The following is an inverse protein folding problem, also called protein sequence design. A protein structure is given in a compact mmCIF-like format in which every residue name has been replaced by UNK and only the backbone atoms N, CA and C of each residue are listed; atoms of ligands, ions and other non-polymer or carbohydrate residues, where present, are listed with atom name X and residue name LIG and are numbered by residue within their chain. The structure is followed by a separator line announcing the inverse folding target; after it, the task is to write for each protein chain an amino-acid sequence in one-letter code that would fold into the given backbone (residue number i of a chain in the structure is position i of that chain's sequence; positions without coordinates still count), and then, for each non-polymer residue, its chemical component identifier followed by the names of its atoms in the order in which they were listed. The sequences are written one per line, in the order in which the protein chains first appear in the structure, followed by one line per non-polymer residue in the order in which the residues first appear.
data_IF_721455447326
#
_entry.id   IF_721455447326
#
_cell.length_a   1.000
_cell.length_b   1.000
_cell.length_c   1.000
_cell.angle_alpha   90.00
_cell.angle_beta   90.00
_cell.angle_gamma   90.00
#
_symmetry.space_group_name_H-M   'P 1'
#
loop_
_entity.id
_entity.type
_entity.pdbx_description
1 polymer ?
#
# COMPACT_ATOMS: atom_id res chain seq x y z
N UNK A 1 39.66 -8.62 41.98
CA UNK A 1 39.48 -9.73 41.30
C UNK A 1 39.59 -9.23 39.67
N UNK A 2 40.66 -9.17 39.85
CA UNK A 2 40.94 -8.88 37.83
C UNK A 2 40.44 -9.49 37.08
N UNK A 3 39.28 -9.27 36.32
CA UNK A 3 39.36 -9.74 35.13
C UNK A 3 40.03 -10.30 34.09
N UNK A 4 40.11 -11.47 33.71
CA UNK A 4 41.40 -12.10 32.85
C UNK A 4 41.43 -10.92 31.69
N UNK A 5 42.41 -11.13 31.30
CA UNK A 5 42.73 -10.35 29.47
C UNK A 5 41.70 -10.88 29.05
N UNK A 6 41.50 -12.31 28.46
CA UNK A 6 40.36 -12.84 27.85
C UNK A 6 38.94 -12.64 28.26
N UNK A 7 38.52 -12.04 29.51
CA UNK A 7 37.01 -11.83 29.69
C UNK A 7 37.00 -10.18 29.35
N UNK A 8 37.86 -9.79 29.35
CA UNK A 8 37.70 -8.43 28.43
C UNK A 8 38.11 -8.36 27.07
N UNK A 9 38.58 -8.99 26.82
CA UNK A 9 38.70 -9.18 25.09
C UNK A 9 37.10 -9.61 24.85
N UNK A 10 36.75 -11.04 25.27
CA UNK A 10 35.39 -11.25 24.84
C UNK A 10 33.93 -10.45 25.03
N UNK A 11 34.49 -9.55 26.40
CA UNK A 11 33.14 -8.06 26.78
C UNK A 11 33.12 -7.38 25.61
N UNK A 12 34.43 -6.80 25.30
CA UNK A 12 34.66 -6.04 24.22
C UNK A 12 33.83 -6.68 23.15
N UNK A 13 34.86 -7.96 22.24
CA UNK A 13 33.84 -8.30 21.18
C UNK A 13 32.52 -8.36 21.20
N UNK A 14 31.97 -8.49 22.11
CA UNK A 14 30.19 -8.67 22.26
C UNK A 14 29.75 -7.80 22.07
N UNK A 15 30.53 -6.40 23.05
CA UNK A 15 29.69 -5.12 22.75
C UNK A 15 29.76 -4.59 21.89
N UNK A 16 30.51 -4.89 20.55
CA UNK A 16 31.43 -4.64 19.35
C UNK A 16 30.12 -4.81 17.91
N UNK A 17 29.90 -6.00 18.55
CA UNK A 17 28.85 -7.09 17.65
C UNK A 17 27.31 -6.34 18.46
N UNK A 18 26.89 -5.74 19.33
CA UNK A 18 25.89 -5.02 19.51
C UNK A 18 25.79 -3.66 19.14
N UNK A 19 27.00 -3.05 19.04
CA UNK A 19 27.16 -1.74 18.23
C UNK A 19 27.11 -1.77 16.81
N UNK A 20 27.51 -2.80 16.14
CA UNK A 20 27.26 -2.91 14.87
C UNK A 20 25.60 -3.98 14.44
N UNK A 21 24.72 -4.16 14.98
CA UNK A 21 23.90 -4.48 15.38
C UNK A 21 22.65 -3.32 15.19
N UNK A 22 22.83 -2.44 16.17
CA UNK A 22 22.18 -1.53 16.19
C UNK A 22 22.76 -0.16 15.51
N UNK A 23 23.80 0.07 14.89
CA UNK A 23 24.36 0.50 13.96
C UNK A 23 24.64 0.30 12.48
N UNK A 24 23.96 -0.52 12.07
CA UNK A 24 23.82 -1.16 10.36
C UNK A 24 23.47 -0.32 9.14
N UNK A 25 23.89 -0.62 8.25
CA UNK A 25 23.21 -0.04 7.40
C UNK A 25 23.83 1.48 7.06
N UNK A 26 22.47 2.37 6.87
CA UNK A 26 22.70 3.75 6.53
C UNK A 26 23.56 4.67 7.52
N UNK A 27 23.85 3.88 9.15
CA UNK A 27 24.13 4.70 10.03
C UNK A 27 25.86 4.03 10.72
N UNK A 28 26.10 3.45 10.03
CA UNK A 28 27.58 2.54 10.28
C UNK A 28 28.28 3.07 10.57
N UNK A 29 28.70 4.08 9.78
CA UNK A 29 29.87 5.36 9.92
C UNK A 29 29.18 6.50 10.55
N UNK A 30 28.58 6.70 11.37
CA UNK A 30 27.94 7.47 12.13
C UNK A 30 28.91 7.96 13.39
N UNK A 31 28.68 9.66 13.45
CA UNK A 31 30.06 9.64 14.41
C UNK A 31 29.54 9.19 15.64
N UNK A 32 28.32 9.22 15.91
CA UNK A 32 28.32 8.29 17.44
C UNK A 32 28.14 7.03 17.34
N UNK A 33 28.04 6.24 16.53
CA UNK A 33 29.22 5.08 15.89
C UNK A 33 30.17 5.02 16.64
N UNK A 34 31.14 5.77 15.46
CA UNK A 34 32.69 5.55 15.72
C UNK A 34 32.93 6.02 17.07
N UNK A 35 32.36 6.88 18.06
CA UNK A 35 32.64 7.50 19.22
C UNK A 35 32.10 6.32 19.75
N UNK A 36 31.45 5.73 20.03
CA UNK A 36 30.97 4.44 21.17
C UNK A 36 32.07 3.44 20.67
N UNK A 37 32.61 3.18 19.35
CA UNK A 37 33.43 2.11 19.02
C UNK A 37 34.36 2.15 19.69
N UNK A 38 35.19 3.70 19.74
CA UNK A 38 36.13 4.32 20.42
C UNK A 38 36.23 3.96 22.03
N UNK A 39 35.32 4.47 22.69
CA UNK A 39 34.67 4.24 24.14
C UNK A 39 34.52 2.25 24.46
N UNK A 40 34.32 1.66 23.71
CA UNK A 40 34.72 0.11 23.57
C UNK A 40 36.12 -0.12 23.93
N UNK A 41 36.62 0.56 22.43
CA UNK A 41 38.15 0.20 22.68
C UNK A 41 38.98 0.32 23.65
N UNK A 42 38.70 1.84 24.42
CA UNK A 42 39.55 2.42 25.06
C UNK A 42 39.11 2.06 26.55
N UNK A 43 37.91 1.13 26.75
CA UNK A 43 37.72 0.61 28.44
C UNK A 43 38.55 -0.44 28.79
N UNK A 44 39.26 0.05 30.12
CA UNK A 44 39.73 -0.87 30.90
C UNK A 44 39.31 -2.40 31.64
N UNK A 45 38.41 -1.79 31.49
CA UNK A 45 37.40 -3.58 32.35
C UNK A 45 36.54 -3.75 31.82
N UNK A 46 35.95 -5.06 31.93
CA UNK A 46 34.40 -5.53 31.78
C UNK A 46 33.28 -4.61 32.56
N UNK A 47 33.37 -4.11 33.41
CA UNK A 47 32.41 -3.43 33.81
C UNK A 47 32.45 -1.53 32.93
N UNK A 48 33.33 -1.22 32.47
CA UNK A 48 33.33 -0.17 31.69
C UNK A 48 32.65 -0.51 30.23
N UNK A 49 32.77 -1.74 29.82
CA UNK A 49 32.50 -2.18 28.49
C UNK A 49 31.19 -2.26 28.71
N UNK A 50 30.47 -2.65 30.04
CA UNK A 50 29.23 -3.22 30.30
C UNK A 50 28.08 -1.95 30.21
N UNK A 51 29.14 -1.08 31.00
CA UNK A 51 28.18 0.71 31.39
C UNK A 51 28.02 1.33 29.79
N UNK A 52 28.49 0.98 28.94
CA UNK A 52 28.66 1.53 27.84
C UNK A 52 26.78 1.59 26.94
N UNK A 53 26.11 2.94 26.88
CA UNK A 53 24.62 2.42 26.44
C UNK A 53 24.81 3.06 24.91
N UNK A 54 24.57 1.68 24.18
CA UNK A 54 24.44 1.87 22.61
C UNK A 54 22.84 2.06 21.91
N UNK A 55 21.86 1.37 23.06
CA UNK A 55 20.43 1.95 22.87
C UNK A 55 19.87 3.00 22.69
N UNK A 56 20.62 4.36 23.29
CA UNK A 56 19.71 5.19 23.68
C UNK A 56 20.13 6.12 22.53
N UNK A 57 21.56 6.21 22.06
CA UNK A 57 21.56 6.92 20.97
C UNK A 57 21.74 6.55 19.46
N UNK A 58 21.75 4.97 19.93
CA UNK A 58 21.11 4.56 18.58
C UNK A 58 19.64 4.60 18.03
N UNK A 59 18.94 4.78 19.12
CA UNK A 59 17.50 5.09 19.38
C UNK A 59 17.39 6.48 18.41
N UNK A 60 18.07 7.34 19.13
CA UNK A 60 17.84 8.75 18.73
C UNK A 60 18.59 8.62 17.57
N UNK A 61 19.27 8.27 16.77
CA UNK A 61 19.89 8.40 15.43
C UNK A 61 19.11 8.05 14.06
N UNK A 62 18.72 6.74 14.45
CA UNK A 62 17.90 6.07 13.82
C UNK A 62 16.35 6.77 13.66
N UNK A 63 15.83 7.54 14.91
CA UNK A 63 14.75 8.22 14.32
C UNK A 63 14.85 9.45 14.14
N UNK A 64 16.20 10.24 13.74
CA UNK A 64 16.30 11.15 13.39
C UNK A 64 16.44 10.53 11.88
N UNK A 65 16.91 10.12 11.51
CA UNK A 65 17.16 9.04 9.86
C UNK A 65 16.47 9.10 9.22
N UNK A 66 15.22 8.58 9.95
CA UNK A 66 14.10 8.05 9.65
C UNK A 66 12.92 8.72 9.09
N UNK A 67 13.22 9.66 10.02
CA UNK A 67 12.17 10.96 9.90
C UNK A 67 12.96 11.81 8.76
N UNK A 68 13.54 12.29 8.34
CA UNK A 68 14.02 12.47 6.96
C UNK A 68 14.02 11.66 5.91
N UNK A 69 14.32 10.65 5.95
CA UNK A 69 13.76 9.42 5.02
C UNK A 69 12.81 9.55 4.37
N UNK A 70 12.16 9.52 5.54
CA UNK A 70 10.32 9.80 5.25
C UNK A 70 9.63 10.72 4.43
N UNK A 71 10.14 12.07 5.33
CA UNK A 71 9.79 13.49 4.16
C UNK A 71 10.44 13.66 2.82
N UNK A 72 12.13 13.02 2.69
CA UNK A 72 12.08 12.76 1.22
C UNK A 72 11.80 11.75 0.43
N UNK A 73 11.06 10.93 0.65
CA UNK A 73 10.57 9.94 -0.04
C UNK A 73 8.87 9.56 0.20
N UNK A 74 8.47 10.99 0.28
CA UNK A 74 6.82 11.09 0.16
C UNK A 74 6.39 11.35 -1.24
N UNK A 75 5.13 10.30 -1.55
CA UNK A 75 4.60 10.64 -2.70
C UNK A 75 3.51 12.18 -2.92
N UNK A 76 3.08 12.30 -3.63
CA UNK A 76 2.14 13.31 -3.88
C UNK A 76 0.71 13.49 -3.02
N UNK A 77 0.38 12.12 -2.83
CA UNK A 77 -0.60 11.83 -1.38
C UNK A 77 -0.10 11.43 -0.02
N UNK A 78 0.84 12.26 0.59
CA UNK A 78 1.62 11.66 1.41
C UNK A 78 1.78 10.45 2.14
N UNK A 79 1.96 9.53 1.61
CA UNK A 79 2.21 8.36 1.92
C UNK A 79 3.91 7.88 1.62
N UNK A 80 4.71 7.03 2.12
CA UNK A 80 5.89 6.40 2.17
C UNK A 80 5.46 5.00 1.64
N UNK A 81 6.59 4.36 1.64
CA UNK A 81 6.69 2.45 1.42
C UNK A 81 7.53 2.45 2.33
N UNK A 82 7.19 1.71 3.72
CA UNK A 82 8.07 0.56 4.65
C UNK A 82 8.29 -0.66 4.14
N UNK A 83 9.09 -1.17 4.26
CA UNK A 83 10.22 -2.45 3.55
C UNK A 83 10.81 -2.94 5.27
N UNK A 84 10.39 -3.99 5.29
CA UNK A 84 11.04 -4.73 6.38
C UNK A 84 12.09 -5.29 6.09
N UNK A 85 13.30 -5.69 5.80
CA UNK A 85 14.65 -5.99 5.26
C UNK A 85 14.46 -7.52 5.54
N UNK A 86 13.98 -8.25 6.84
CA UNK A 86 14.39 -9.32 7.26
C UNK A 86 12.97 -10.23 6.56
N UNK A 87 11.81 -9.70 6.11
CA UNK A 87 11.16 -10.16 6.02
C UNK A 87 10.10 -10.36 4.40
N UNK A 88 11.28 -9.46 3.86
CA UNK A 88 11.19 -8.63 2.14
C UNK A 88 9.32 -8.43 2.29
N UNK A 89 9.13 -7.56 3.03
CA UNK A 89 7.80 -7.00 2.56
C UNK A 89 7.67 -5.59 2.56
N UNK A 90 7.08 -4.92 2.09
CA UNK A 90 6.49 -3.72 1.53
C UNK A 90 5.63 -3.42 1.81
N UNK A 91 5.59 -2.39 2.46
CA UNK A 91 3.75 -1.78 2.60
C UNK A 91 3.74 -0.35 2.86
N UNK A 92 2.83 0.20 1.47
CA UNK A 92 2.38 1.62 2.01
C UNK A 92 1.69 2.35 2.77
N UNK A 93 2.30 3.09 3.51
CA UNK A 93 1.50 3.97 4.61
C UNK A 93 1.97 5.80 4.49
N UNK A 94 0.33 5.96 5.16
CA UNK A 94 0.64 7.49 5.07
C UNK A 94 1.65 7.33 6.44
N UNK A 95 2.48 9.45 5.91
CA UNK A 95 3.09 10.12 6.67
C UNK A 95 2.90 9.89 8.05
N UNK A 96 1.64 10.05 8.54
CA UNK A 96 1.23 9.76 9.64
C UNK A 96 1.45 8.69 10.08
N UNK A 97 1.18 7.42 10.00
CA UNK A 97 1.58 6.24 10.08
C UNK A 97 3.32 5.70 10.47
N UNK A 98 3.23 6.33 9.49
CA UNK A 98 5.26 6.36 9.20
C UNK A 98 5.72 6.96 10.49
N UNK A 99 5.43 8.00 10.82
CA UNK A 99 5.94 8.75 11.90
C UNK A 99 5.54 8.24 13.47
N UNK A 100 4.98 7.49 13.28
CA UNK A 100 4.04 7.05 14.71
C UNK A 100 4.77 5.53 14.94
N UNK A 101 5.33 5.05 13.76
CA UNK A 101 6.11 3.55 13.95
C UNK A 101 7.45 4.23 14.58
N UNK A 102 7.95 5.50 13.97
CA UNK A 102 9.33 5.83 14.45
C UNK A 102 9.35 6.44 15.49
N UNK A 103 8.17 7.08 16.04
CA UNK A 103 8.31 7.50 17.33
C UNK A 103 8.15 6.37 18.75
N UNK A 104 7.72 5.46 18.18
CA UNK A 104 6.94 4.25 19.39
C UNK A 104 8.11 3.19 19.54
N UNK A 105 8.94 3.15 18.06
CA UNK A 105 9.81 1.90 18.21
C UNK A 105 11.65 2.48 18.74
N UNK A 106 12.25 1.66 19.49
CA UNK A 106 13.62 1.61 19.50
C UNK A 106 14.71 1.01 17.98
N UNK A 107 15.83 1.27 18.12
CA UNK A 107 17.06 1.18 17.28
C UNK A 107 16.91 -0.20 17.04
N UNK A 108 16.18 -1.39 17.55
CA UNK A 108 16.28 -2.64 17.58
C UNK A 108 15.19 -2.88 16.23
N UNK A 109 14.04 -2.28 16.25
CA UNK A 109 13.00 -2.69 15.55
C UNK A 109 13.63 -1.38 13.98
N UNK A 110 14.17 -0.18 14.43
CA UNK A 110 14.02 0.84 13.52
C UNK A 110 15.71 0.63 12.66
N UNK A 111 16.46 0.02 13.19
CA UNK A 111 17.15 -1.11 12.08
C UNK A 111 17.36 -2.22 10.93
N UNK A 112 16.53 -2.11 11.17
CA UNK A 112 15.64 -3.28 10.39
C UNK A 112 15.00 -2.84 9.39
N UNK A 113 14.43 -1.72 9.41
CA UNK A 113 13.07 -1.30 8.55
C UNK A 113 13.82 -0.32 7.55
N UNK A 114 13.55 -0.09 6.45
CA UNK A 114 13.71 0.74 5.54
C UNK A 114 12.22 2.16 4.86
N UNK A 115 12.57 3.05 4.64
CA UNK A 115 11.63 4.14 3.99
C UNK A 115 12.26 4.54 2.82
N UNK A 116 10.92 4.01 1.55
CA UNK A 116 11.19 4.44 0.46
C UNK A 116 10.49 5.07 -0.40
N UNK A 117 10.74 5.70 -1.30
CA UNK A 117 9.33 6.39 -2.35
C UNK A 117 8.39 5.32 -2.68
N UNK A 118 7.30 5.12 -2.63
CA UNK A 118 5.94 4.59 -3.14
C UNK A 118 6.39 3.84 -4.56
N UNK A 119 6.75 2.88 -5.12
CA UNK A 119 7.26 2.38 -6.24
C UNK A 119 5.72 1.22 -6.60
N UNK A 120 4.73 2.08 -7.35
CA UNK A 120 3.54 1.66 -7.52
C UNK A 120 3.25 1.79 -9.20
N UNK A 121 2.00 0.54 -9.30
CA UNK A 121 1.63 0.47 -10.51
C UNK A 121 0.49 0.23 -11.16
N UNK A 122 -0.26 1.02 -11.86
CA UNK A 122 -1.86 0.12 -12.23
C UNK A 122 -1.73 -1.06 -12.63
N UNK A 123 -2.85 -2.05 -11.75
CA UNK A 123 -3.19 -3.02 -11.95
C UNK A 123 -4.72 -3.49 -12.47
N UNK A 124 -4.94 -4.07 -13.50
CA UNK A 124 -6.48 -4.69 -13.71
C UNK A 124 -6.51 -5.67 -12.81
N UNK A 125 -8.02 -5.69 -12.20
CA UNK A 125 -8.21 -7.22 -11.33
C UNK A 125 -10.09 -6.52 -11.90
N UNK A 126 -10.32 -8.11 -12.16
CA UNK A 126 -11.71 -8.50 -12.36
C UNK A 126 -11.88 -8.89 -11.13
N UNK A 127 -13.42 -8.70 -10.54
CA UNK A 127 -13.52 -8.85 -9.02
C UNK A 127 -15.12 -8.89 -8.86
N UNK A 128 -15.57 -9.37 -8.68
CA UNK A 128 -17.44 -9.81 -8.24
C UNK A 128 -17.79 -8.71 -7.71
N UNK A 129 -18.59 -8.27 -7.44
CA UNK A 129 -19.71 -7.23 -6.33
C UNK A 129 -19.04 -7.27 -4.78
N UNK A 130 -19.38 -8.59 -4.66
CA UNK A 130 -18.97 -9.22 -3.48
C UNK A 130 -17.38 -8.75 -2.47
N UNK A 131 -16.73 -9.32 -3.44
CA UNK A 131 -14.84 -9.20 -3.58
C UNK A 131 -14.35 -7.50 -3.42
N UNK A 132 -15.50 -6.70 -4.27
CA UNK A 132 -15.11 -5.45 -4.17
C UNK A 132 -16.21 -4.37 -3.02
N UNK A 133 -16.09 -5.12 -1.45
CA UNK A 133 -16.73 -4.83 -0.28
C UNK A 133 -18.59 -4.60 -1.02
N UNK A 134 -18.80 -5.54 -0.88
CA UNK A 134 -20.39 -5.12 -2.14
C UNK A 134 -20.83 -3.98 -2.51
N UNK A 135 -19.89 -3.44 -3.35
CA UNK A 135 -19.99 -2.20 -4.29
C UNK A 135 -19.84 -0.54 -3.83
N UNK A 136 -19.32 -0.91 -2.01
CA UNK A 136 -19.29 0.32 -1.48
C UNK A 136 -17.27 0.70 -2.05
N UNK A 137 -17.05 -0.19 -2.39
CA UNK A 137 -15.37 0.73 -3.22
C UNK A 137 -15.77 1.68 -4.22
N UNK A 138 -15.20 2.85 -4.11
CA UNK A 138 -15.29 3.79 -5.44
C UNK A 138 -14.26 4.49 -5.47
N UNK A 139 -14.29 5.40 -6.81
CA UNK A 139 -12.81 5.64 -7.20
C UNK A 139 -12.17 7.19 -6.36
N UNK A 140 -11.10 6.35 -5.26
CA UNK A 140 -10.11 7.48 -4.73
C UNK A 140 -10.19 6.35 -3.62
N UNK A 141 -11.04 5.74 -3.15
CA UNK A 141 -10.83 4.79 -2.08
C UNK A 141 -9.80 3.95 -1.96
N UNK A 142 -9.53 4.06 -0.82
CA UNK A 142 -8.07 3.11 -0.23
C UNK A 142 -8.48 2.13 0.33
N UNK A 143 -8.00 0.71 -0.36
CA UNK A 143 -8.58 -0.47 -0.26
C UNK A 143 -7.14 -1.44 0.71
N UNK A 144 -7.52 -2.28 1.38
CA UNK A 144 -6.93 -3.45 1.92
C UNK A 144 -7.13 -4.91 1.01
N UNK A 145 -6.07 -5.59 0.48
CA UNK A 145 -6.32 -7.10 -0.28
C UNK A 145 -6.22 -7.95 0.93
N UNK A 146 -7.23 -8.60 0.78
CA UNK A 146 -7.28 -9.65 2.04
C UNK A 146 -7.46 -11.16 0.67
N UNK A 147 -6.87 -12.40 1.10
CA UNK A 147 -7.23 -13.73 0.41
C UNK A 147 -7.67 -14.28 0.92
N UNK A 148 -8.94 -14.81 0.17
CA UNK A 148 -9.88 -16.02 0.61
C UNK A 148 -9.46 -17.54 0.26
N UNK A 149 -7.82 -18.23 1.34
CA UNK A 149 -7.73 -19.30 1.43
C UNK A 149 -9.06 -20.22 1.81
N UNK A 150 -9.58 -20.76 0.91
CA UNK A 150 -10.22 -22.28 0.24
C UNK A 150 -9.13 -23.56 0.44
N UNK A 151 -7.83 -23.48 1.36
CA UNK A 151 -7.15 -24.55 1.70
C UNK A 151 -7.78 -25.00 3.07
N UNK A 152 -8.42 -26.30 2.49
CA UNK A 152 -8.41 -26.92 3.50
C UNK A 152 -6.93 -27.97 4.15
N UNK A 153 -5.92 -27.11 3.99
CA UNK A 153 -4.68 -27.56 4.87
C UNK A 153 -5.14 -26.68 6.42
N UNK A 154 -5.01 -27.62 7.14
CA UNK A 154 -5.57 -27.18 8.60
C UNK A 154 -3.93 -26.46 9.38
N UNK A 155 -3.01 -26.28 8.28
CA UNK A 155 -1.85 -25.69 9.29
C UNK A 155 -0.93 -24.42 8.03
N UNK A 156 -2.33 -24.07 7.50
CA UNK A 156 -2.00 -22.06 7.12
C UNK A 156 -2.65 -21.22 8.68
N UNK A 157 -2.16 -20.75 9.02
CA UNK A 157 -2.17 -19.55 10.14
C UNK A 157 -3.37 -18.84 9.65
N UNK A 158 -4.10 -18.48 10.05
CA UNK A 158 -5.28 -17.80 8.93
C UNK A 158 -4.30 -15.91 9.63
N UNK A 159 -4.07 -15.73 8.08
CA UNK A 159 -3.49 -14.37 8.28
C UNK A 159 -4.59 -13.42 8.91
N UNK A 160 -4.32 -12.72 10.38
CA UNK A 160 -5.73 -11.86 10.27
C UNK A 160 -5.12 -10.39 9.77
N UNK A 161 -4.13 -10.18 9.29
CA UNK A 161 -3.43 -9.13 8.43
C UNK A 161 -3.70 -9.25 7.11
N UNK A 162 -4.29 -8.44 6.29
CA UNK A 162 -4.02 -8.13 4.72
C UNK A 162 -2.87 -8.28 4.48
N UNK A 163 -2.79 -9.28 2.85
CA UNK A 163 -1.75 -9.57 2.12
C UNK A 163 -1.17 -7.59 1.59
N UNK A 164 -1.77 -6.99 1.27
CA UNK A 164 -1.43 -5.70 0.74
C UNK A 164 -2.28 -4.67 1.89
N UNK A 165 -1.64 -3.56 1.56
CA UNK A 165 -2.31 -2.44 2.18
C UNK A 165 -2.32 -0.91 1.40
N UNK A 166 -3.14 -0.54 1.37
CA UNK A 166 -2.88 0.95 1.06
C UNK A 166 -3.02 1.14 -0.31
N UNK A 167 -3.98 0.15 -1.08
CA UNK A 167 -4.05 0.48 -2.47
C UNK A 167 -5.45 1.25 -3.10
N UNK A 168 -4.70 1.98 -3.66
CA UNK A 168 -5.61 3.24 -4.23
C UNK A 168 -6.48 2.45 -5.50
N UNK A 169 -8.01 2.84 -5.65
CA UNK A 169 -8.61 2.64 -6.77
C UNK A 169 -8.50 3.75 -7.65
N UNK A 170 -7.76 3.25 -8.64
CA UNK A 170 -8.18 4.34 -9.50
C UNK A 170 -9.21 4.92 -10.88
N UNK A 171 -9.85 3.60 -10.96
CA UNK A 171 -11.23 3.89 -11.77
C UNK A 171 -12.01 2.53 -11.60
N UNK A 172 -13.25 2.63 -11.59
CA UNK A 172 -14.18 1.08 -11.57
C UNK A 172 -15.10 1.40 -13.15
N UNK A 173 -15.57 -0.23 -13.16
CA UNK A 173 -16.00 -0.09 -14.29
C UNK A 173 -16.74 -1.67 -14.54
N UNK A 174 -17.97 -1.83 -14.59
CA UNK A 174 -18.68 -3.16 -15.16
C UNK A 174 -18.05 -3.95 -15.84
N UNK A 175 -17.61 -5.02 -15.51
CA UNK A 175 -17.50 -5.67 -16.76
C UNK A 175 -18.58 -6.86 -17.26
N UNK A 176 -18.42 -6.88 -18.74
CA UNK A 176 -19.35 -8.26 -19.47
C UNK A 176 -18.08 -8.45 -20.63
N UNK A 177 -18.59 -9.89 -20.50
CA UNK A 177 -17.87 -10.90 -21.36
C UNK A 177 -18.08 -10.46 -22.88
N UNK A 178 -18.40 -9.64 -23.12
CA UNK A 178 -18.27 -9.04 -24.59
C UNK A 178 -17.58 -8.06 -24.51
N UNK A 179 -17.36 -7.19 -23.64
CA UNK A 179 -16.76 -5.80 -23.42
C UNK A 179 -17.48 -4.83 -23.37
N UNK A 180 -18.47 -5.14 -23.47
CA UNK A 180 -19.76 -3.76 -23.90
C UNK A 180 -20.03 -3.35 -22.21
N UNK A 181 -20.14 -2.31 -22.36
CA UNK A 181 -20.47 -1.35 -21.39
C UNK A 181 -22.39 -1.41 -21.30
N UNK A 182 -22.60 -2.31 -19.98
CA UNK A 182 -24.15 -1.84 -19.67
C UNK A 182 -24.48 -0.74 -20.29
N UNK A 183 -25.78 -0.51 -21.66
CA UNK A 183 -26.14 0.78 -21.41
C UNK A 183 -27.65 1.08 -21.27
N UNK A 184 -28.05 -0.05 -20.35
CA UNK A 184 -29.25 0.04 -19.97
C UNK A 184 -29.82 0.64 -18.56
N UNK A 185 -28.44 0.63 -17.65
CA UNK A 185 -28.37 1.39 -16.52
C UNK A 185 -28.43 2.97 -16.87
N UNK A 186 -27.89 3.58 -18.01
CA UNK A 186 -27.82 4.90 -18.38
C UNK A 186 -28.81 5.02 -19.01
N UNK A 187 -30.17 4.33 -18.99
CA UNK A 187 -31.53 4.86 -19.19
C UNK A 187 -32.31 4.79 -18.50
N UNK A 188 -31.83 4.15 -17.22
CA UNK A 188 -32.82 4.85 -16.19
C UNK A 188 -32.77 6.18 -15.54
N UNK A 189 -31.76 6.14 -15.50
CA UNK A 189 -31.48 7.93 -14.70
C UNK A 189 -31.74 9.00 -15.53
N UNK A 190 -31.89 8.81 -16.78
CA UNK A 190 -32.32 9.93 -17.78
C UNK A 190 -34.36 10.18 -17.34
N UNK A 191 -34.42 8.83 -17.31
CA UNK A 191 -36.23 8.80 -17.50
C UNK A 191 -36.70 9.54 -15.87
N UNK A 192 -36.12 9.48 -15.05
CA UNK A 192 -36.44 10.09 -13.18
C UNK A 192 -35.93 11.81 -13.64
N UNK A 193 -35.04 12.55 -13.93
CA UNK A 193 -34.61 13.78 -14.37
C UNK A 193 -35.34 14.44 -15.77
N UNK A 194 -35.84 14.01 -16.77
CA UNK A 194 -36.07 14.54 -17.82
C UNK A 194 -37.64 14.87 -18.04
N UNK A 195 -38.03 15.74 -17.75
CA UNK A 195 -39.04 16.84 -18.46
C UNK A 195 -38.44 17.62 -19.61
N UNK A 196 -38.81 16.47 -20.82
CA UNK A 196 -38.43 17.24 -21.93
C UNK A 196 -37.58 16.74 -22.82
N UNK A 197 -38.43 16.35 -24.30
CA UNK A 197 -37.42 16.11 -25.71
C UNK A 197 -36.51 15.05 -25.82
N UNK A 198 -37.29 14.08 -26.25
CA UNK A 198 -36.37 13.20 -26.79
C UNK A 198 -35.19 12.45 -26.15
N UNK A 199 -35.55 11.06 -25.73
CA UNK A 199 -35.02 9.92 -25.38
C UNK A 199 -33.80 9.36 -26.18
N UNK A 200 -34.14 9.66 -27.27
CA UNK A 200 -33.32 8.83 -28.55
C UNK A 200 -32.09 9.66 -29.15
N UNK A 201 -31.65 10.62 -28.71
CA UNK A 201 -30.31 11.18 -29.12
C UNK A 201 -29.52 11.01 -27.64
N UNK A 202 -29.76 11.15 -26.41
CA UNK A 202 -29.13 10.43 -25.33
C UNK A 202 -28.30 9.14 -25.29
N UNK A 203 -29.22 8.45 -25.68
CA UNK A 203 -28.95 7.19 -25.49
C UNK A 203 -27.40 6.45 -26.77
N UNK A 204 -26.91 7.05 -27.51
CA UNK A 204 -26.30 6.92 -28.78
C UNK A 204 -24.92 7.40 -27.96
N UNK A 205 -24.84 8.08 -27.08
CA UNK A 205 -23.72 8.42 -26.43
C UNK A 205 -22.81 7.40 -25.42
N UNK A 206 -23.77 6.80 -25.01
CA UNK A 206 -23.38 5.51 -24.12
C UNK A 206 -22.85 4.02 -24.46
N UNK A 207 -23.21 3.89 -25.43
CA UNK A 207 -23.08 2.45 -26.14
C UNK A 207 -21.73 2.46 -26.45
N UNK A 208 -20.71 2.87 -26.03
CA UNK A 208 -19.29 2.34 -26.60
C UNK A 208 -18.59 1.27 -25.84
N UNK A 209 -18.32 0.33 -26.72
CA UNK A 209 -17.48 -0.77 -26.07
C UNK A 209 -15.95 -0.30 -25.67
N UNK A 210 -15.65 -0.56 -24.49
CA UNK A 210 -14.66 0.17 -24.14
C UNK A 210 -13.57 -0.17 -24.89
N UNK A 211 -13.39 -1.70 -25.57
CA UNK A 211 -12.07 -1.88 -26.48
C UNK A 211 -12.46 -1.24 -27.83
N UNK A 212 -13.41 -0.68 -27.97
CA UNK A 212 -13.48 0.47 -29.28
C UNK A 212 -12.95 1.73 -28.83
N UNK A 213 -13.32 1.95 -27.60
CA UNK A 213 -12.59 3.10 -27.34
C UNK A 213 -11.31 3.44 -27.07
N UNK A 214 -10.28 2.31 -26.48
CA UNK A 214 -9.41 1.79 -26.49
C UNK A 214 -9.00 2.35 -27.80
N UNK A 215 -9.25 1.29 -28.85
CA UNK A 215 -8.80 1.37 -30.08
C UNK A 215 -8.68 2.46 -30.69
N UNK A 216 -9.88 3.34 -30.90
CA UNK A 216 -9.85 4.27 -31.59
C UNK A 216 -8.92 5.41 -30.34
N UNK A 217 -8.77 5.78 -29.39
CA UNK A 217 -7.31 5.92 -28.73
C UNK A 217 -6.29 5.77 -29.44
N UNK A 218 -6.08 4.81 -29.78
CA UNK A 218 -4.74 3.87 -30.10
C UNK A 218 -4.49 4.52 -31.25
N UNK A 219 -5.83 4.61 -32.54
CA UNK A 219 -5.79 4.85 -34.20
C UNK A 219 -6.02 6.46 -34.29
N UNK A 220 -6.65 7.80 -33.24
CA UNK A 220 -6.24 8.69 -33.52
C UNK A 220 -5.38 9.63 -32.61
N UNK A 221 -3.91 9.22 -32.43
CA UNK A 221 -3.17 9.22 -31.43
C UNK A 221 -3.71 9.48 -29.79
N UNK A 222 -3.23 8.55 -29.23
CA UNK A 222 -3.26 8.35 -27.50
C UNK A 222 -3.10 9.39 -26.67
N UNK A 223 -4.06 10.28 -26.51
CA UNK A 223 -4.00 11.04 -25.09
C UNK A 223 -4.58 10.11 -23.98
N UNK A 224 -3.31 9.78 -23.66
CA UNK A 224 -3.86 9.33 -22.11
C UNK A 224 -4.86 9.45 -21.06
N UNK A 225 -4.16 11.25 -20.77
CA UNK A 225 -4.87 11.72 -19.72
C UNK A 225 -5.98 11.54 -20.70
N UNK A 226 -6.96 12.01 -21.32
CA UNK A 226 -8.15 12.50 -22.15
C UNK A 226 -9.05 10.60 -21.99
N UNK A 227 -8.20 9.90 -22.28
CA UNK A 227 -8.76 8.37 -22.25
C UNK A 227 -9.37 8.15 -20.51
N UNK A 228 -8.02 8.39 -19.67
CA UNK A 228 -8.25 8.30 -18.43
C UNK A 228 -9.19 8.99 -18.21
N UNK A 229 -9.52 10.16 -18.28
CA UNK A 229 -10.59 10.93 -17.54
C UNK A 229 -12.41 10.56 -18.58
N UNK A 230 -11.92 9.73 -19.31
CA UNK A 230 -13.73 9.86 -19.83
C UNK A 230 -13.97 7.97 -19.07
N UNK A 231 -12.50 7.18 -18.48
CA UNK A 231 -13.17 5.75 -17.75
C UNK A 231 -13.32 6.06 -16.29
N UNK A 232 -13.01 7.08 -15.63
CA UNK A 232 -12.89 8.22 -14.61
C UNK A 232 -14.62 8.26 -14.90
N UNK A 233 -15.07 9.28 -15.40
CA UNK A 233 -16.09 9.89 -15.55
C UNK A 233 -17.07 8.94 -15.44
N UNK A 234 -16.94 7.65 -16.43
CA UNK A 234 -17.89 6.50 -16.08
C UNK A 234 -17.77 5.51 -15.11
N UNK A 235 -17.04 5.35 -14.40
CA UNK A 235 -16.54 4.52 -13.16
C UNK A 235 -17.62 5.14 -12.19
N UNK A 236 -16.98 6.63 -12.13
CA UNK A 236 -17.80 7.46 -11.06
C UNK A 236 -19.42 7.45 -11.16
N UNK A 237 -20.08 7.49 -12.37
CA UNK A 237 -21.37 7.30 -12.89
C UNK A 237 -22.23 6.45 -12.19
N UNK A 238 -21.26 5.03 -13.01
CA UNK A 238 -21.53 3.68 -12.82
C UNK A 238 -21.61 3.35 -11.03
N UNK A 239 -20.87 3.41 -10.22
CA UNK A 239 -20.74 3.22 -9.24
C UNK A 239 -21.32 4.07 -8.11
N UNK A 240 -22.33 4.85 -8.44
CA UNK A 240 -23.02 5.99 -7.67
C UNK A 240 -24.20 5.46 -8.05
N UNK A 241 -25.12 5.06 -9.60
CA UNK A 241 -25.72 4.73 -9.93
C UNK A 241 -26.07 3.08 -9.13
N UNK A 242 -25.41 2.43 -8.83
CA UNK A 242 -25.15 1.44 -8.64
C UNK A 242 -25.66 1.22 -6.98
N UNK A 243 -25.29 2.01 -6.42
CA UNK A 243 -25.44 2.35 -5.03
C UNK A 243 -26.98 3.26 -4.54
N UNK A 244 -26.98 3.88 -5.55
CA UNK A 244 -28.48 4.43 -5.63
C UNK A 244 -29.73 3.40 -5.71
N UNK A 245 -29.57 2.42 -6.21
CA UNK A 245 -30.34 0.99 -6.64
C UNK A 245 -30.60 0.08 -6.02
N UNK A 246 -29.23 -0.11 -5.22
CA UNK A 246 -29.14 -1.41 -3.89
C UNK A 246 -29.46 -2.43 -4.86
N UNK A 247 -28.78 -2.63 -5.85
CA UNK A 247 -28.56 -4.30 -6.59
C UNK A 247 -27.84 -5.11 -5.78
N UNK A 248 -29.61 -6.14 -5.92
CA UNK A 248 -28.92 -7.16 -5.08
C UNK A 248 -27.93 -8.24 -5.50
N UNK A 249 -27.22 -8.04 -6.51
CA UNK A 249 -26.42 -9.09 -7.83
C UNK A 249 -25.17 -8.68 -7.22
N UNK A 250 -24.91 -9.55 -6.55
CA UNK A 250 -23.45 -9.58 -5.94
C UNK A 250 -22.38 -10.38 -6.06
N UNK A 251 -22.83 -11.11 -7.85
CA UNK A 251 -21.98 -11.94 -8.47
C UNK A 251 -21.69 -10.80 -10.21
N UNK A 252 -22.16 -9.91 -10.13
CA UNK A 252 -21.91 -8.77 -10.59
C UNK A 252 -20.60 -8.05 -10.67
N UNK A 253 -19.72 -8.44 -12.12
CA UNK A 253 -18.12 -7.83 -11.84
C UNK A 253 -17.57 -6.64 -12.45
N UNK A 254 -16.96 -6.65 -12.18
CA UNK A 254 -16.58 -5.21 -11.83
C UNK A 254 -14.87 -5.54 -12.22
N UNK A 255 -14.47 -4.07 -13.69
CA UNK A 255 -13.18 -4.62 -13.33
C UNK A 255 -12.56 -2.86 -12.48
N UNK A 256 -11.72 -3.27 -11.92
CA UNK A 256 -10.90 -2.08 -11.30
C UNK A 256 -9.41 -1.74 -11.79
N UNK A 257 -9.19 -0.62 -11.71
CA UNK A 257 -8.10 -0.35 -12.13
C UNK A 257 -7.32 0.26 -10.55
N UNK A 258 -6.68 -1.00 -10.00
CA UNK A 258 -5.87 -0.06 -8.57
C UNK A 258 -4.54 0.10 -8.63
N UNK A 259 -4.37 0.82 -7.83
CA UNK A 259 -2.47 1.08 -7.69
C UNK A 259 -1.48 0.54 -6.16
N UNK A 260 -1.05 -0.29 -6.95
CA UNK A 260 -0.75 -1.32 -6.16
C UNK A 260 0.58 -0.95 -6.21
N UNK A 261 1.85 -1.79 -5.13
CA UNK A 261 3.23 -1.81 -5.10
C UNK A 261 3.56 -2.75 -5.87
N UNK A 262 4.66 -2.50 -6.56
CA UNK A 262 4.84 -3.34 -7.99
C UNK A 262 5.65 -4.62 -7.78
N UNK A 263 5.90 -5.24 -6.33
CA UNK A 263 6.27 -6.39 -6.09
C UNK A 263 5.73 -7.52 -5.89
N UNK A 264 4.45 -6.86 -5.51
CA UNK A 264 2.97 -7.58 -5.26
C UNK A 264 1.73 -7.71 -6.64
N UNK A 265 2.38 -7.09 -7.64
CA UNK A 265 1.58 -7.69 -8.87
C UNK A 265 1.22 -8.86 -9.36
N UNK A 266 2.27 -9.72 -9.09
CA UNK A 266 2.40 -11.25 -9.24
C UNK A 266 1.61 -11.95 -8.28
N UNK A 267 1.54 -11.63 -7.10
CA UNK A 267 0.74 -12.40 -6.14
C UNK A 267 -1.12 -11.75 -6.68
N UNK A 268 -1.49 -10.46 -7.38
CA UNK A 268 -2.88 -10.13 -7.09
C UNK A 268 -3.02 -10.83 -8.40
N UNK A 269 -2.14 -10.90 -9.34
CA UNK A 269 -2.91 -11.59 -10.70
C UNK A 269 -2.85 -13.08 -10.46
N UNK A 270 -1.94 -13.77 -9.92
CA UNK A 270 -1.72 -15.01 -9.41
C UNK A 270 -3.68 -15.11 -8.09
N UNK A 271 -4.01 -15.03 -8.00
CA UNK A 271 -4.36 -14.76 -6.26
C UNK A 271 -6.06 -13.98 -6.91
N UNK A 272 -6.45 -13.54 -8.26
CA UNK A 272 -7.41 -12.76 -8.62
C UNK A 272 -8.73 -13.30 -8.29
N UNK A 273 -9.10 -14.77 -8.09
CA UNK A 273 -10.30 -14.81 -8.47
C UNK A 273 -10.49 -15.09 -6.11
N UNK A 274 -9.96 -15.23 -5.81
CA UNK A 274 -9.64 -15.27 -4.11
C UNK A 274 -9.53 -14.15 -3.38
N UNK A 275 -8.73 -12.82 -3.87
CA UNK A 275 -8.58 -11.35 -3.31
C UNK A 275 -10.15 -11.25 -2.53
N UNK A 276 -10.27 -10.32 -1.51
CA UNK A 276 -11.37 -9.66 -1.44
C UNK A 276 -10.65 -8.42 -0.76
N UNK A 277 -11.04 -6.88 -1.65
CA UNK A 277 -11.22 -5.31 -1.43
C UNK A 277 -11.81 -5.44 0.13
N UNK A 278 -11.16 -4.56 1.16
CA UNK A 278 -11.76 -4.08 2.50
C UNK A 278 -11.22 -3.13 2.41
N UNK A 279 -12.32 -2.06 3.14
CA UNK A 279 -12.21 -0.39 3.33
C UNK A 279 -11.69 -0.50 4.56
N UNK A 280 -10.48 0.04 4.94
CA UNK A 280 -10.40 0.41 6.39
C UNK A 280 -11.16 1.44 7.01
N UNK A 281 -11.96 0.91 8.03
CA UNK A 281 -13.34 1.87 8.81
C UNK A 281 -12.26 2.87 9.75
N UNK A 282 -11.10 2.96 9.96
CA UNK A 282 -10.45 3.68 10.86
C UNK A 282 -9.86 5.26 10.27
N UNK A 283 -10.03 4.97 8.81
CA UNK A 283 -9.49 5.77 7.96
C UNK A 283 -10.35 6.34 7.26
N UNK A 284 -11.48 5.86 7.42
CA UNK A 284 -13.09 6.66 6.41
C UNK A 284 -12.71 8.24 6.61
N UNK A 285 -12.86 8.96 5.44
CA UNK A 285 -12.43 10.27 5.49
C UNK A 285 -13.91 10.55 5.73
N UNK A 286 -13.82 11.60 6.91
CA UNK A 286 -15.32 12.20 7.23
C UNK A 286 -15.84 12.97 6.10
N UNK A 287 -17.26 12.91 5.79
CA UNK A 287 -17.88 12.90 4.60
C UNK A 287 -18.38 14.10 4.72
N UNK A 288 -17.51 15.33 4.82
CA UNK A 288 -18.90 16.56 4.86
C UNK A 288 -19.23 16.96 3.39
#
# INVERSE_FOLDING_TARGET
YEPSQEQLSLAKTTKLNELHDLYSGALTDSANALLIENQINDARNTHEVESINIMTPATKDWKEHHKKSINLHQDKYNRTMVVYENESKSTIISIYEAMEIVNENDAKILSQIKFDEPNTVSVPILVSRLQAGAGLVKEGSVVDIYTNSNSTDENITNSTSPEIRGCTVISIMRYEENGEIDSEYSKSKMTVEGNTSNPRENTKAFSSDVLEMIKASIINGYDEKKTFKMLDDYGVKLSNYERQINLGDLDAQYMLLIEAPQDKVSYIINNMENIVLTIPTSEAPDYD
#
